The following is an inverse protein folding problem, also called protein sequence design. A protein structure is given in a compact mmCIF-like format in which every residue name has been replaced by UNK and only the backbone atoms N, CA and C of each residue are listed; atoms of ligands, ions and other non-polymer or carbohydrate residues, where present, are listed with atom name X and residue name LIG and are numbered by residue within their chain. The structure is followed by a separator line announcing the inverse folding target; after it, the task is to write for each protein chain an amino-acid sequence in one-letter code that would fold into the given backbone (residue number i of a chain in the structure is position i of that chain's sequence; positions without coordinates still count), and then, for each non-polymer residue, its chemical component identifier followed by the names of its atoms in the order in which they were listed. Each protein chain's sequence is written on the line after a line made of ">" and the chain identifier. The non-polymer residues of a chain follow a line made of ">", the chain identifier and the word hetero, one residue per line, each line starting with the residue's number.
data_IF_795388529027
#
_entry.id   IF_795388529027
#
_cell.length_a   1.000
_cell.length_b   1.000
_cell.length_c   1.000
_cell.angle_alpha   90.00
_cell.angle_beta   90.00
_cell.angle_gamma   90.00
#
_symmetry.space_group_name_H-M   'P 1'
#
loop_
_entity.id
_entity.type
_entity.pdbx_description
1 polymer ?
#
# COMPACT_ATOMS: atom_id res chain seq x y z
N UNK A 1 -6.31 18.71 -37.99
CA UNK A 1 -5.44 17.63 -37.21
C UNK A 1 -5.73 17.41 -36.14
N UNK A 2 -6.78 16.29 -35.86
CA UNK A 2 -7.37 15.21 -34.82
C UNK A 2 -6.37 14.38 -33.45
N UNK A 3 -5.95 15.48 -32.39
CA UNK A 3 -5.41 14.65 -31.84
C UNK A 3 -6.04 14.36 -30.22
N UNK A 4 -7.41 13.38 -30.78
CA UNK A 4 -7.66 12.24 -29.75
C UNK A 4 -6.95 11.71 -29.11
N UNK A 5 -6.35 12.33 -27.77
CA UNK A 5 -5.75 11.29 -26.82
C UNK A 5 -6.79 10.43 -26.50
N UNK A 6 -6.65 9.41 -26.80
CA UNK A 6 -7.53 8.39 -25.93
C UNK A 6 -6.51 7.74 -24.66
N UNK A 7 -6.89 8.54 -23.66
CA UNK A 7 -6.58 7.80 -22.70
C UNK A 7 -7.30 6.58 -22.34
N UNK A 8 -7.03 5.35 -22.61
CA UNK A 8 -6.98 4.26 -22.55
C UNK A 8 -7.13 4.04 -21.21
N UNK A 9 -7.53 4.06 -20.06
CA UNK A 9 -7.91 3.40 -18.85
C UNK A 9 -7.49 1.92 -19.18
N UNK A 10 -6.45 1.66 -18.10
CA UNK A 10 -5.86 0.19 -18.36
C UNK A 10 -7.01 -0.55 -17.84
N UNK A 11 -7.17 -1.89 -18.76
CA UNK A 11 -8.17 -2.86 -18.30
C UNK A 11 -7.88 -3.38 -17.14
N UNK A 12 -8.52 -4.06 -16.41
CA UNK A 12 -8.58 -4.46 -15.27
C UNK A 12 -7.17 -5.56 -15.67
N UNK A 13 -6.36 -5.59 -14.29
CA UNK A 13 -4.94 -6.68 -14.38
C UNK A 13 -5.79 -8.09 -13.68
N UNK A 14 -6.12 -9.19 -14.57
CA UNK A 14 -6.22 -10.33 -14.76
C UNK A 14 -5.44 -11.16 -14.77
N UNK A 15 -5.01 -11.73 -13.76
CA UNK A 15 -4.13 -12.76 -13.73
C UNK A 15 -4.57 -14.39 -14.74
N UNK A 16 -3.07 -14.57 -15.46
CA UNK A 16 -3.29 -15.97 -16.11
C UNK A 16 -3.14 -17.15 -14.70
N UNK A 17 -3.69 -17.86 -15.52
CA UNK A 17 -3.29 -19.18 -14.34
C UNK A 17 -1.76 -19.57 -14.32
N UNK A 18 -0.88 -19.45 -15.80
CA UNK A 18 0.45 -19.35 -14.85
C UNK A 18 1.06 -18.31 -13.77
N UNK A 19 0.48 -17.37 -14.11
CA UNK A 19 0.99 -16.35 -12.88
C UNK A 19 0.08 -16.56 -11.74
N UNK A 20 -0.70 -17.01 -11.61
CA UNK A 20 -1.33 -18.00 -10.40
C UNK A 20 0.00 -18.89 -9.88
N UNK A 21 0.19 -19.79 -10.51
CA UNK A 21 1.46 -21.02 -10.70
C UNK A 21 2.50 -20.36 -9.98
N UNK A 22 3.36 -18.84 -10.77
CA UNK A 22 3.82 -18.70 -10.27
C UNK A 22 4.43 -17.66 -9.25
N UNK A 23 2.83 -17.41 -8.56
CA UNK A 23 2.93 -16.33 -7.37
C UNK A 23 2.96 -17.63 -6.35
N UNK A 24 2.19 -19.11 -6.60
CA UNK A 24 2.35 -20.22 -5.62
C UNK A 24 3.28 -20.63 -5.49
N UNK A 25 4.07 -20.67 -6.26
CA UNK A 25 5.61 -21.21 -6.70
C UNK A 25 6.72 -19.96 -5.85
N UNK A 26 6.14 -18.74 -6.39
CA UNK A 26 7.51 -18.33 -5.81
C UNK A 26 7.20 -16.97 -4.54
N UNK A 27 5.87 -16.72 -4.06
CA UNK A 27 5.41 -16.02 -3.20
C UNK A 27 5.42 -14.61 -3.31
N UNK A 28 5.30 -14.29 -4.62
CA UNK A 28 5.52 -12.66 -5.40
C UNK A 28 5.24 -12.71 -7.07
N UNK A 29 4.48 -11.57 -7.32
CA UNK A 29 4.34 -10.91 -8.18
C UNK A 29 4.92 -9.35 -8.95
N UNK A 30 4.92 -9.25 -9.80
CA UNK A 30 4.99 -7.66 -10.23
C UNK A 30 4.24 -7.35 -11.21
N UNK A 31 3.50 -6.10 -11.31
CA UNK A 31 2.59 -5.91 -12.15
C UNK A 31 3.39 -4.26 -12.82
N UNK A 32 3.71 -3.97 -13.75
CA UNK A 32 4.62 -3.11 -14.27
C UNK A 32 3.30 -2.19 -14.83
N UNK A 33 3.45 -0.88 -14.68
CA UNK A 33 2.79 -0.07 -15.56
C UNK A 33 1.20 0.54 -15.12
N UNK A 34 0.99 -0.31 -13.73
CA UNK A 34 -0.79 -0.25 -13.40
C UNK A 34 -1.59 0.91 -13.47
N UNK A 35 -1.03 2.11 -13.18
CA UNK A 35 -1.50 3.37 -12.75
C UNK A 35 -0.53 4.26 -13.73
N UNK A 36 -1.48 4.98 -14.94
CA UNK A 36 -0.54 6.21 -15.70
C UNK A 36 0.31 7.08 -14.41
N UNK A 37 1.18 7.98 -15.47
CA UNK A 37 1.57 9.18 -15.13
C UNK A 37 0.92 9.89 -14.00
N UNK A 38 -0.46 10.87 -14.55
CA UNK A 38 -1.25 11.53 -14.00
C UNK A 38 -1.80 10.98 -12.62
N UNK A 39 -2.04 9.58 -12.39
CA UNK A 39 -2.42 8.94 -11.02
C UNK A 39 -1.06 8.80 -10.08
N UNK A 40 -0.03 8.48 -10.54
CA UNK A 40 1.54 8.29 -10.32
C UNK A 40 1.59 9.88 -9.46
N UNK A 41 1.34 10.68 -10.16
CA UNK A 41 1.47 12.36 -9.75
C UNK A 41 0.49 12.73 -8.81
N UNK A 42 -0.40 12.00 -8.83
CA UNK A 42 -1.74 12.54 -8.04
C UNK A 42 -1.15 11.83 -6.39
N UNK A 43 -0.76 10.70 -6.97
CA UNK A 43 -0.25 9.27 -5.41
C UNK A 43 0.67 10.33 -4.99
N UNK A 44 1.70 10.79 -5.34
CA UNK A 44 2.60 11.57 -4.89
C UNK A 44 2.49 12.93 -4.41
N UNK A 45 1.38 13.42 -4.95
CA UNK A 45 1.22 14.88 -4.14
C UNK A 45 0.54 14.39 -2.79
N UNK A 46 -0.56 13.44 -2.80
CA UNK A 46 -0.80 12.67 -1.27
C UNK A 46 0.40 12.79 -0.16
N UNK A 47 1.28 12.16 -0.86
CA UNK A 47 2.64 12.09 0.19
C UNK A 47 3.49 13.54 0.50
N UNK A 48 3.00 14.23 -0.59
CA UNK A 48 4.02 15.96 -0.10
C UNK A 48 2.42 16.52 0.94
N UNK A 49 1.47 16.22 0.88
CA UNK A 49 0.77 16.80 1.57
C UNK A 49 0.51 16.14 3.15
N UNK A 50 0.73 14.78 3.16
CA UNK A 50 1.06 13.73 4.58
C UNK A 50 2.78 14.50 4.92
N UNK A 51 3.78 14.98 4.29
CA UNK A 51 5.04 15.76 5.08
C UNK A 51 4.50 17.01 5.04
N UNK A 52 3.72 17.60 4.59
CA UNK A 52 3.15 19.50 5.19
C UNK A 52 2.88 18.93 6.63
N UNK A 53 1.75 18.14 6.21
CA UNK A 53 0.93 17.79 7.51
C UNK A 53 1.82 17.43 8.54
N UNK A 54 2.87 16.63 8.98
CA UNK A 54 3.82 16.34 9.61
C UNK A 54 4.57 17.29 9.48
N UNK A 55 5.28 18.37 9.50
CA UNK A 55 5.80 19.27 9.27
C UNK A 55 5.80 20.30 10.27
N UNK A 56 3.51 20.28 10.24
CA UNK A 56 3.09 21.82 11.24
C UNK A 56 2.51 20.81 12.53
N UNK A 57 3.08 19.30 13.15
CA UNK A 57 3.21 18.37 14.10
C UNK A 57 3.81 18.90 14.99
N UNK A 58 4.07 19.01 16.59
CA UNK A 58 5.00 18.78 17.31
C UNK A 58 5.29 17.61 17.88
N UNK A 59 4.03 16.42 18.11
CA UNK A 59 4.66 15.07 18.30
C UNK A 59 3.95 14.48 17.60
N UNK A 60 4.11 12.88 17.62
CA UNK A 60 3.63 11.67 17.14
C UNK A 60 1.78 11.68 17.42
N UNK A 61 1.31 11.39 16.64
CA UNK A 61 0.03 11.60 17.14
C UNK A 61 -1.16 11.10 15.75
N UNK A 62 -2.39 11.42 16.09
CA UNK A 62 -3.70 11.06 15.19
C UNK A 62 -4.29 11.72 14.74
N UNK A 63 -4.17 12.46 12.96
CA UNK A 63 -4.71 14.19 12.81
C UNK A 63 -5.53 13.15 11.10
N UNK A 64 -6.64 13.79 11.39
CA UNK A 64 -7.75 13.35 10.58
C UNK A 64 -7.71 12.10 10.16
N UNK A 65 -7.80 11.71 10.82
CA UNK A 65 -7.94 9.87 10.68
C UNK A 65 -6.76 8.69 10.04
N UNK A 66 -5.52 9.72 10.09
CA UNK A 66 -4.22 9.12 10.38
C UNK A 66 -3.16 9.20 11.14
N UNK A 67 -2.59 8.18 11.38
CA UNK A 67 -1.61 8.48 12.60
C UNK A 67 -0.18 8.22 12.48
N UNK A 68 0.55 10.13 12.57
CA UNK A 68 1.53 10.16 12.12
C UNK A 68 2.64 9.47 13.18
N UNK A 69 3.52 8.81 12.87
CA UNK A 69 5.17 8.88 13.42
C UNK A 69 5.82 9.56 12.98
N UNK A 70 6.40 10.73 14.21
CA UNK A 70 7.24 11.41 13.71
C UNK A 70 8.77 10.77 14.52
N UNK A 71 9.93 11.49 14.40
CA UNK A 71 11.15 11.44 14.64
C UNK A 71 12.28 12.35 14.61
N UNK A 72 13.16 12.13 15.58
CA UNK A 72 14.31 13.11 15.01
C UNK A 72 15.76 12.32 14.56
N UNK A 73 16.35 13.30 13.87
CA UNK A 73 17.66 12.71 13.07
C UNK A 73 18.47 13.89 12.73
N UNK A 74 19.90 14.15 13.22
CA UNK A 74 20.28 14.94 13.27
C UNK A 74 19.94 16.62 13.41
N UNK A 75 18.93 16.71 14.89
CA UNK A 75 18.47 17.50 15.13
C UNK A 75 17.50 18.67 14.43
N UNK A 76 16.79 17.56 13.22
CA UNK A 76 15.97 17.80 12.35
C UNK A 76 14.47 16.83 12.74
N UNK A 77 13.48 17.26 12.93
CA UNK A 77 12.09 16.32 12.70
C UNK A 77 12.12 16.24 11.24
N UNK A 78 11.94 14.43 11.46
CA UNK A 78 11.44 13.70 10.03
C UNK A 78 10.41 12.83 10.78
N UNK A 79 9.47 12.49 9.59
CA UNK A 79 8.38 12.03 9.41
C UNK A 79 9.14 10.57 9.05
N UNK A 80 8.76 9.46 10.08
CA UNK A 80 9.14 8.04 9.59
C UNK A 80 8.01 7.07 8.97
N UNK A 81 6.91 7.59 9.40
CA UNK A 81 5.38 6.41 8.38
C UNK A 81 4.67 7.36 9.30
N UNK A 82 3.34 7.15 8.42
CA UNK A 82 2.19 7.47 8.54
C UNK A 82 1.27 5.95 8.53
N UNK A 83 0.69 5.64 9.42
CA UNK A 83 -0.23 4.71 9.57
C UNK A 83 -1.63 5.49 8.77
N UNK A 84 -2.48 4.11 8.39
CA UNK A 84 -3.63 4.82 7.81
C UNK A 84 -3.75 5.67 7.39
N UNK A 85 -2.83 6.45 6.42
CA UNK A 85 -2.32 7.26 5.56
C UNK A 85 -3.68 7.37 4.96
N UNK A 86 -4.40 6.68 4.34
CA UNK A 86 -6.06 6.87 3.83
C UNK A 86 -6.92 7.88 4.80
N UNK A 87 -6.44 7.87 6.35
CA UNK A 87 -7.62 9.22 6.45
C UNK A 87 -7.59 10.31 6.13
N UNK A 88 -6.25 10.85 5.99
CA UNK A 88 -5.75 12.13 5.90
C UNK A 88 -5.94 12.61 4.35
N UNK A 89 -5.77 11.10 3.31
CA UNK A 89 -5.42 11.37 1.97
C UNK A 89 -6.32 10.46 1.25
N UNK A 90 -7.85 10.85 0.96
CA UNK A 90 -8.68 9.68 0.38
C UNK A 90 -8.60 9.01 -0.87
N UNK A 91 -7.62 10.01 -1.44
CA UNK A 91 -7.18 9.27 -3.12
C UNK A 91 -6.18 7.94 -2.96
N UNK A 92 -5.43 7.84 -1.82
CA UNK A 92 -4.69 6.77 -1.06
C UNK A 92 -5.74 5.67 -0.71
N UNK A 93 -7.05 5.54 -0.70
CA UNK A 93 -7.86 4.93 -0.20
C UNK A 93 -8.65 4.50 -1.72
N UNK A 94 -8.62 5.24 -2.24
CA UNK A 94 -9.43 5.02 -3.92
C UNK A 94 -8.51 4.31 -4.91
N UNK A 95 -7.30 4.17 -4.45
CA UNK A 95 -6.03 3.65 -4.90
C UNK A 95 -6.31 2.43 -4.56
N UNK A 96 -6.45 2.19 -2.93
CA UNK A 96 -6.46 0.63 -2.48
C UNK A 96 -7.70 0.02 -2.75
N UNK A 97 -8.63 0.76 -2.91
CA UNK A 97 -9.91 -0.21 -3.52
C UNK A 97 -9.95 -0.27 -4.86
N UNK A 98 -9.25 0.20 -5.61
CA UNK A 98 -8.71 0.25 -7.30
C UNK A 98 -8.61 -1.45 -7.78
N UNK A 99 -9.78 -1.53 -8.60
CA UNK A 99 -9.90 -3.44 -9.75
C UNK A 99 -8.77 -3.46 -10.39
N UNK A 100 -7.57 -2.76 -10.69
CA UNK A 100 -6.60 -3.31 -10.90
C UNK A 100 -5.53 -3.89 -9.99
N UNK A 101 -6.12 -3.38 -8.43
CA UNK A 101 -4.82 -4.29 -7.36
C UNK A 101 -5.85 -4.80 -6.69
N UNK A 102 -7.17 -5.03 -6.54
CA UNK A 102 -8.68 -6.11 -5.64
C UNK A 102 -8.81 -7.34 -6.61
N UNK A 103 -8.69 -7.39 -8.08
CA UNK A 103 -9.01 -8.29 -8.62
C UNK A 103 -8.21 -9.31 -8.95
N UNK A 104 -6.56 -8.87 -8.84
CA UNK A 104 -5.38 -9.79 -8.52
C UNK A 104 -5.30 -10.60 -7.61
N UNK A 105 -5.66 -9.86 -6.37
CA UNK A 105 -5.71 -10.35 -4.64
C UNK A 105 -7.31 -11.58 -4.67
N UNK A 106 -8.21 -10.98 -5.79
CA UNK A 106 -9.39 -11.74 -5.34
C UNK A 106 -9.50 -13.09 -5.75
N UNK A 107 -8.03 -12.87 -7.53
CA UNK A 107 -8.10 -14.35 -7.62
C UNK A 107 -7.18 -15.22 -7.15
N UNK A 108 -5.75 -14.54 -6.24
CA UNK A 108 -5.16 -15.43 -5.41
C UNK A 108 -5.63 -16.04 -4.25
N UNK A 109 -6.72 -15.21 -3.47
CA UNK A 109 -7.57 -15.18 -1.84
C UNK A 109 -8.92 -16.49 -2.42
N UNK A 110 -9.28 -16.18 -3.79
CA UNK A 110 -10.50 -17.30 -3.84
C UNK A 110 -11.59 -16.11 -3.19
N UNK A 111 -11.52 -15.18 -2.83
CA UNK A 111 -12.93 -14.14 -2.64
C UNK A 111 -12.66 -12.89 -3.24
N UNK A 112 -13.98 -12.67 -3.39
CA UNK A 112 -14.61 -11.02 -4.01
C UNK A 112 -14.87 -10.21 -2.81
N UNK A 113 -14.85 -10.59 -1.38
CA UNK A 113 -14.84 -9.49 -0.64
C UNK A 113 -13.32 -9.81 -0.13
N UNK A 114 -13.16 -8.27 0.28
CA UNK A 114 -11.42 -7.99 0.88
C UNK A 114 -11.65 -6.93 1.41
N UNK A 115 -11.05 -6.65 2.74
CA UNK A 115 -10.83 -5.86 3.87
C UNK A 115 -9.49 -5.21 3.70
N UNK A 116 -9.54 -3.98 3.41
CA UNK A 116 -8.10 -3.61 3.62
C UNK A 116 -7.56 -2.83 4.77
N UNK A 117 -6.53 -3.71 5.18
CA UNK A 117 -6.49 -4.12 6.63
C UNK A 117 -5.47 -2.74 7.16
N UNK A 118 -5.02 -2.17 6.32
CA UNK A 118 -3.63 -1.17 6.40
C UNK A 118 -3.53 -0.46 4.82
N UNK A 119 -3.20 1.09 5.52
CA UNK A 119 -2.75 2.06 4.37
C UNK A 119 -1.48 2.50 5.33
N UNK A 120 -0.68 2.64 4.16
CA UNK A 120 0.90 2.95 5.27
C UNK A 120 1.37 3.60 4.20
N UNK A 121 1.83 4.92 4.39
CA UNK A 121 3.13 5.70 3.97
C UNK A 121 4.44 5.65 4.65
N UNK A 122 5.22 5.13 3.77
CA UNK A 122 6.78 4.63 4.59
C UNK A 122 7.41 6.10 3.49
N UNK A 123 8.20 7.01 4.60
CA UNK A 123 9.22 7.96 3.81
C UNK A 123 10.50 7.22 3.96
N UNK A 124 11.43 7.47 2.51
CA UNK A 124 12.80 6.91 2.74
C UNK A 124 13.75 8.17 2.22
N UNK A 125 14.06 8.64 3.10
CA UNK A 125 14.97 10.10 2.49
C UNK A 125 16.43 9.32 1.63
N UNK A 126 17.14 9.87 0.88
CA UNK A 126 18.44 9.71 0.87
C UNK A 126 19.59 10.01 2.03
N UNK A 127 19.99 9.15 1.83
CA UNK A 127 20.84 8.82 3.43
C UNK A 127 20.46 8.57 4.89
N UNK A 128 18.93 8.60 4.93
CA UNK A 128 18.58 8.32 6.08
C UNK A 128 18.74 7.17 7.08
N UNK A 129 19.41 5.91 6.57
CA UNK A 129 19.87 4.95 7.31
C UNK A 129 18.79 3.90 7.19
N UNK A 130 17.55 4.31 7.24
CA UNK A 130 16.39 2.90 6.89
C UNK A 130 16.77 1.75 6.73
N UNK A 131 16.82 0.79 7.20
CA UNK A 131 17.31 -0.67 6.81
C UNK A 131 15.67 -1.21 7.64
N UNK A 132 15.28 -2.11 6.58
CA UNK A 132 14.45 -3.26 7.52
C UNK A 132 15.10 -4.91 7.28
N UNK A 133 15.09 -5.19 8.32
CA UNK A 133 15.75 -6.58 8.84
C UNK A 133 14.73 -7.78 7.86
N UNK A 134 15.14 -8.82 7.82
CA UNK A 134 14.44 -10.07 7.25
C UNK A 134 12.93 -10.22 7.68
N UNK A 135 11.97 -10.67 7.58
CA UNK A 135 10.40 -10.80 8.31
C UNK A 135 9.52 -11.02 7.34
N UNK A 136 8.43 -11.88 8.32
CA UNK A 136 7.23 -12.09 7.73
C UNK A 136 6.36 -11.35 7.98
N UNK A 137 5.63 -10.67 7.38
CA UNK A 137 4.35 -10.02 7.96
C UNK A 137 3.35 -10.32 8.64
N UNK A 138 2.93 -11.53 8.12
CA UNK A 138 2.04 -12.80 9.69
C UNK A 138 2.65 -12.41 10.38
N UNK A 139 3.71 -12.66 11.10
CA UNK A 139 4.29 -12.53 12.92
C UNK A 139 4.09 -11.57 13.20
N UNK A 140 3.78 -10.18 12.92
CA UNK A 140 2.89 -9.01 13.31
C UNK A 140 1.59 -8.74 12.99
N UNK A 141 0.97 -9.89 12.65
CA UNK A 141 -0.35 -9.61 13.02
C UNK A 141 -1.20 -10.81 13.27
N UNK A 142 -0.75 -11.96 13.47
CA UNK A 142 -0.98 -12.59 14.58
C UNK A 142 -0.67 -12.36 16.05
N UNK A 143 -1.15 -11.98 16.79
CA UNK A 143 -1.33 -11.50 17.87
C UNK A 143 -1.31 -12.87 19.45
N UNK A 144 -1.60 -14.21 18.44
CA UNK A 144 -1.13 -15.53 19.04
C UNK A 144 -2.53 -16.26 19.07
N UNK A 145 -2.70 -17.43 20.07
CA UNK A 145 -3.48 -17.61 20.14
C UNK A 145 -4.37 -18.05 18.69
N UNK A 146 -4.02 -18.21 17.38
CA UNK A 146 -4.55 -18.73 16.29
C UNK A 146 -5.59 -17.48 15.75
N UNK A 147 -5.35 -16.38 15.68
CA UNK A 147 -6.11 -15.49 15.32
C UNK A 147 -6.09 -15.20 13.87
N UNK A 148 -5.88 -15.32 13.48
CA UNK A 148 -5.44 -16.01 12.01
C UNK A 148 -5.72 -17.25 11.51
N UNK A 149 -6.43 -18.09 10.75
CA UNK A 149 -6.51 -19.89 10.21
C UNK A 149 -6.25 -19.39 8.75
N UNK A 150 -5.58 -20.57 8.22
CA UNK A 150 -5.84 -20.96 6.71
C UNK A 150 -6.95 -21.74 6.68
N UNK A 151 -7.77 -21.38 5.90
CA UNK A 151 -9.23 -21.79 5.60
C UNK A 151 -9.34 -22.54 4.34
N UNK A 152 -8.43 -22.11 3.46
CA UNK A 152 -8.82 -22.88 2.15
C UNK A 152 -6.99 -23.70 1.93
N UNK A 153 -6.74 -23.99 2.63
CA UNK A 153 -4.71 -24.44 2.38
C UNK A 153 -3.78 -23.77 1.30
N UNK A 154 -4.07 -22.61 0.88
CA UNK A 154 -3.62 -22.10 0.56
C UNK A 154 -2.44 -20.88 0.61
N UNK A 155 -2.41 -21.01 2.10
CA UNK A 155 -1.64 -19.86 2.79
C UNK A 155 -2.15 -18.48 2.79
N UNK A 156 -3.25 -18.63 2.67
CA UNK A 156 -4.46 -17.95 3.05
C UNK A 156 -4.86 -17.10 4.07
N UNK A 157 -4.11 -16.49 5.12
CA UNK A 157 -4.98 -15.67 6.12
C UNK A 157 -5.95 -15.48 5.98
N UNK A 158 -6.96 -15.81 6.52
CA UNK A 158 -8.96 -15.06 6.49
C UNK A 158 -9.12 -15.20 8.37
#
# INVERSE_FOLDING_TARGET
>A
MDNTRVTTALSELRLSAQQIDEFFAAGWITAKALFNADEVAKIRSCFDDLERMAADMEVTGLQHGSHFVLGEKDRQKVIKRVVWAGGSQPYLLQIGADRRLTLPCSQLLGSDVLEQLLSQAHFKRPNDGVIFGWHQDIQHRDKGAGTWQDINGSGSYV
#
